data_IF_515056704005
#
_entry.id   IF_515056704005
#
_cell.length_a   1.000
_cell.length_b   1.000
_cell.length_c   1.000
_cell.angle_alpha   90.00
_cell.angle_beta   90.00
_cell.angle_gamma   90.00
#
_symmetry.space_group_name_H-M   'P 1'
#
loop_
_entity.id
_entity.type
_entity.pdbx_description
1 polymer ?
#
# COMPACT_ATOMS: atom_id res chain seq x y z
N UNK A 1 27.70 -7.87 -8.40
CA UNK A 1 26.00 -6.90 -8.34
C UNK A 1 27.16 -5.02 -7.91
N UNK A 2 26.74 -3.77 -8.90
CA UNK A 2 27.49 -2.86 -8.76
C UNK A 2 28.41 -2.56 -7.31
N UNK A 3 27.65 -3.01 -6.29
CA UNK A 3 28.55 -3.02 -4.74
C UNK A 3 29.20 -4.14 -4.52
N UNK A 4 29.70 -5.19 -5.54
CA UNK A 4 30.62 -6.59 -5.32
C UNK A 4 30.17 -7.48 -4.15
N UNK A 5 28.78 -7.56 -3.92
CA UNK A 5 28.13 -8.00 -3.47
C UNK A 5 27.77 -9.41 -3.90
N UNK A 6 27.84 -10.65 -3.05
CA UNK A 6 27.72 -11.94 -3.67
C UNK A 6 26.18 -12.20 -4.09
N UNK A 7 25.55 -13.37 -4.45
CA UNK A 7 24.37 -13.70 -4.19
C UNK A 7 23.56 -13.66 -2.93
N UNK A 8 24.21 -14.79 -2.75
CA UNK A 8 23.97 -15.34 -1.45
C UNK A 8 23.77 -13.75 -0.55
N UNK A 9 25.19 -13.16 -0.23
CA UNK A 9 24.93 -11.81 0.61
C UNK A 9 23.37 -10.69 0.43
N UNK A 10 23.34 -10.78 -1.28
CA UNK A 10 21.80 -9.90 -1.80
C UNK A 10 20.80 -10.71 -1.00
N UNK A 11 20.60 -12.09 -1.01
CA UNK A 11 19.42 -12.79 -0.54
C UNK A 11 19.19 -12.94 0.59
N UNK A 12 20.37 -12.81 1.97
CA UNK A 12 20.28 -12.88 2.78
C UNK A 12 19.77 -11.64 3.12
N UNK A 13 20.30 -10.48 3.14
CA UNK A 13 19.97 -9.32 3.25
C UNK A 13 18.46 -8.55 2.64
N UNK A 14 17.92 -8.93 1.51
CA UNK A 14 16.53 -8.83 0.93
C UNK A 14 14.98 -9.82 2.34
N UNK A 15 15.90 -10.91 2.78
CA UNK A 15 15.25 -11.95 3.51
C UNK A 15 15.52 -11.49 4.74
N UNK A 16 16.29 -10.41 5.34
CA UNK A 16 16.22 -9.82 6.69
C UNK A 16 15.39 -7.90 6.69
N UNK A 17 15.40 -7.79 5.24
CA UNK A 17 14.86 -6.99 5.22
C UNK A 17 13.62 -6.35 6.31
N UNK A 18 13.39 -4.95 6.51
CA UNK A 18 11.92 -4.70 7.22
C UNK A 18 11.54 -3.90 6.67
N UNK A 19 9.97 -3.64 6.69
CA UNK A 19 9.60 -2.20 6.36
C UNK A 19 9.59 -1.11 7.05
N UNK A 20 10.03 -0.12 6.54
CA UNK A 20 10.08 1.26 7.38
C UNK A 20 8.37 1.53 7.47
N UNK A 21 8.76 2.33 8.70
CA UNK A 21 7.51 2.71 9.66
C UNK A 21 6.58 3.28 8.83
N UNK A 22 4.96 2.63 8.41
CA UNK A 22 3.76 3.97 7.71
C UNK A 22 4.58 3.25 5.81
N UNK A 23 5.27 2.39 5.74
CA UNK A 23 5.55 1.75 4.22
C UNK A 23 5.49 0.16 4.51
N UNK A 24 3.37 0.14 4.41
CA UNK A 24 3.55 -1.15 3.66
C UNK A 24 3.61 -2.27 4.83
N UNK A 25 3.43 -1.54 6.41
CA UNK A 25 3.96 -2.54 7.36
C UNK A 25 2.61 -3.23 7.83
N UNK A 26 2.72 -3.93 8.52
CA UNK A 26 1.74 -5.65 8.03
C UNK A 26 1.63 -5.59 9.88
N UNK A 27 0.27 -5.50 10.43
CA UNK A 27 -0.42 -5.72 11.78
C UNK A 27 -1.45 -6.46 11.65
N UNK A 28 -1.08 -7.77 12.70
CA UNK A 28 -1.67 -8.76 12.49
C UNK A 28 -2.67 -8.53 13.64
N UNK A 29 -3.95 -8.79 13.82
CA UNK A 29 -4.50 -8.29 14.86
C UNK A 29 -5.52 -9.97 15.25
N UNK A 30 -5.99 -9.23 16.20
CA UNK A 30 -7.27 -10.67 16.70
C UNK A 30 -8.39 -10.66 15.59
N UNK A 31 -9.00 -11.77 15.73
CA UNK A 31 -9.71 -11.94 14.59
C UNK A 31 -9.88 -12.25 13.38
N UNK A 32 -8.04 -13.16 12.36
CA UNK A 32 -7.72 -12.75 11.95
C UNK A 32 -7.75 -10.91 10.87
N UNK A 33 -7.59 -10.12 11.47
CA UNK A 33 -7.68 -9.15 10.95
C UNK A 33 -6.46 -8.54 10.65
N UNK A 34 -5.88 -8.56 9.42
CA UNK A 34 -5.05 -7.93 8.82
C UNK A 34 -4.98 -6.02 8.49
N UNK A 35 -3.98 -5.60 9.43
CA UNK A 35 -4.15 -3.87 8.75
C UNK A 35 -2.88 -3.41 8.33
N UNK A 36 -2.71 -3.13 7.09
CA UNK A 36 -1.90 -2.68 6.41
C UNK A 36 -1.40 -1.03 6.37
N UNK A 37 -0.30 -0.68 7.32
CA UNK A 37 0.10 0.72 7.21
C UNK A 37 0.85 1.05 6.35
N UNK A 38 0.53 2.06 5.25
CA UNK A 38 0.91 2.73 4.34
C UNK A 38 0.85 4.22 4.60
N UNK A 39 0.90 4.56 5.69
CA UNK A 39 0.69 6.42 6.55
C UNK A 39 1.65 7.06 6.23
N UNK A 40 2.51 6.56 5.70
CA UNK A 40 3.85 7.45 5.64
C UNK A 40 3.78 8.50 4.78
N UNK A 41 3.38 8.51 3.62
CA UNK A 41 2.68 9.50 2.32
C UNK A 41 1.93 8.82 1.47
N UNK A 42 1.14 9.56 0.75
CA UNK A 42 -0.19 9.03 -0.39
C UNK A 42 0.50 10.17 -1.30
N UNK A 43 0.43 9.70 -2.75
CA UNK A 43 0.28 10.16 -3.91
C UNK A 43 -0.89 9.23 -4.80
N UNK A 44 -1.10 9.90 -5.85
CA UNK A 44 -2.37 8.94 -6.84
C UNK A 44 -1.62 7.28 -7.37
N UNK A 45 -0.31 7.86 -7.78
CA UNK A 45 0.57 6.47 -7.91
C UNK A 45 0.80 5.57 -7.05
N UNK A 46 1.41 5.75 -5.69
CA UNK A 46 1.26 5.09 -4.49
C UNK A 46 0.10 4.48 -3.80
N UNK A 47 -0.88 5.45 -3.62
CA UNK A 47 -2.39 4.79 -3.91
C UNK A 47 -2.93 3.82 -4.68
N UNK A 48 -2.44 3.65 -5.68
CA UNK A 48 -3.03 2.77 -6.69
C UNK A 48 -2.06 1.23 -6.19
N UNK A 49 -1.04 1.72 -6.09
CA UNK A 49 0.03 0.33 -6.13
C UNK A 49 -0.72 -0.18 -4.42
N UNK A 50 -1.05 0.16 -3.51
CA UNK A 50 -1.35 0.30 -2.26
C UNK A 50 -2.68 -0.78 -2.28
N UNK A 51 -3.67 0.10 -3.54
CA UNK A 51 -4.83 -0.80 -3.74
C UNK A 51 -4.43 -2.30 -3.99
N UNK A 52 -4.12 -2.64 -5.60
CA UNK A 52 -2.96 -3.45 -5.62
C UNK A 52 -2.52 -4.31 -4.85
N UNK A 53 -1.77 -3.98 -3.43
CA UNK A 53 -1.50 -5.20 -2.44
C UNK A 53 -2.67 -5.29 -1.70
N UNK A 54 -3.95 -4.71 -1.35
CA UNK A 54 -5.00 -4.81 -0.61
C UNK A 54 -5.76 -5.75 -1.44
N UNK A 55 -5.69 -5.52 -2.58
CA UNK A 55 -7.19 -6.70 -3.34
C UNK A 55 -6.09 -8.12 -3.75
N UNK A 56 -5.09 -8.03 -3.43
CA UNK A 56 -4.39 -9.28 -2.98
C UNK A 56 -4.51 -10.30 -1.61
N UNK A 57 -4.97 -9.80 -1.03
CA UNK A 57 -5.72 -10.29 0.39
C UNK A 57 -6.84 -11.28 0.40
N UNK A 58 -6.66 -12.16 1.20
CA UNK A 58 -8.09 -12.82 0.99
C UNK A 58 -9.14 -12.06 2.15
N UNK A 59 -10.49 -12.42 1.93
CA UNK A 59 -11.16 -11.82 3.02
C UNK A 59 -12.12 -10.40 2.35
N UNK A 60 -12.79 -10.19 3.12
CA UNK A 60 -13.32 -8.63 3.40
C UNK A 60 -12.45 -7.56 3.42
N UNK A 61 -12.53 -6.50 2.49
CA UNK A 61 -11.09 -5.80 2.02
C UNK A 61 -12.04 -4.24 2.29
N UNK A 62 -11.36 -3.27 2.98
CA UNK A 62 -11.61 -2.09 3.28
C UNK A 62 -10.83 -1.09 3.29
N UNK A 63 -10.77 0.07 2.43
CA UNK A 63 -9.61 1.14 2.24
C UNK A 63 -10.32 2.38 2.67
N UNK A 64 -8.74 2.78 3.78
CA UNK A 64 -9.20 3.81 4.72
C UNK A 64 -8.14 5.11 4.09
N UNK A 65 -8.61 5.92 3.13
CA UNK A 65 -7.78 6.76 2.60
C UNK A 65 -7.93 8.68 3.34
N UNK A 66 -7.05 9.28 3.89
CA UNK A 66 -7.01 10.11 4.09
C UNK A 66 -6.67 10.95 3.22
N UNK A 67 -6.77 12.55 2.80
CA UNK A 67 -6.83 13.52 1.69
C UNK A 67 -5.44 13.21 1.30
N UNK A 68 -4.87 13.02 0.10
CA UNK A 68 -3.73 13.63 -0.76
C UNK A 68 -3.91 15.44 -0.73
N UNK A 69 -2.63 15.80 -0.33
CA UNK A 69 -1.99 17.31 -0.02
C UNK A 69 -1.56 17.50 -1.24
N UNK A 70 -1.30 18.56 -1.94
CA UNK A 70 -0.40 19.16 -3.41
C UNK A 70 -1.39 19.09 -4.27
N UNK A 71 -2.35 18.42 -4.75
CA UNK A 71 -3.29 18.45 -6.04
C UNK A 71 -3.62 19.38 -6.45
N UNK A 72 -3.93 20.42 -5.91
CA UNK A 72 -4.70 21.76 -6.42
C UNK A 72 -6.24 21.29 -7.06
N UNK A 73 -6.45 22.01 -8.03
CA UNK A 73 -7.58 21.85 -8.89
C UNK A 73 -7.93 20.34 -9.04
N UNK A 74 -7.23 19.66 -9.31
CA UNK A 74 -6.99 17.94 -9.73
C UNK A 74 -7.57 17.00 -8.95
N UNK A 75 -7.22 17.51 -7.22
CA UNK A 75 -7.52 17.11 -6.10
C UNK A 75 -9.18 15.81 -6.20
N UNK A 76 -10.48 16.65 -6.62
CA UNK A 76 -11.46 16.00 -6.50
C UNK A 76 -11.90 14.81 -7.58
N UNK A 77 -11.18 15.16 -8.56
CA UNK A 77 -11.14 14.21 -9.82
C UNK A 77 -10.11 12.69 -9.68
N UNK A 78 -8.81 13.33 -9.05
CA UNK A 78 -7.90 12.17 -8.28
C UNK A 78 -8.28 11.33 -7.33
N UNK A 79 -8.79 12.05 -5.82
CA UNK A 79 -9.63 11.03 -5.50
C UNK A 79 -10.95 10.52 -6.01
N UNK A 80 -11.58 10.92 -7.03
CA UNK A 80 -13.14 9.89 -7.72
C UNK A 80 -12.41 8.95 -8.12
N UNK A 81 -10.96 9.23 -9.42
CA UNK A 81 -10.47 8.59 -10.32
C UNK A 81 -10.11 7.14 -8.84
N UNK A 82 -8.97 7.41 -7.80
CA UNK A 82 -8.79 6.48 -6.75
C UNK A 82 -9.48 4.97 -6.37
N UNK A 83 -10.79 6.19 -5.51
CA UNK A 83 -11.99 5.11 -5.56
C UNK A 83 -12.66 4.03 -6.11
N UNK A 84 -12.70 4.87 -7.61
CA UNK A 84 -13.51 3.86 -8.74
C UNK A 84 -12.28 2.63 -8.92
N UNK A 85 -11.15 3.02 -8.84
CA UNK A 85 -9.93 1.68 -9.27
C UNK A 85 -9.95 1.03 -8.17
N UNK A 86 -9.97 1.40 -6.90
CA UNK A 86 -10.49 0.29 -5.78
C UNK A 86 -11.72 -0.06 -6.01
N UNK A 87 -12.82 0.13 -6.10
CA UNK A 87 -14.15 -0.49 -6.12
C UNK A 87 -13.70 -1.22 -7.13
N UNK A 88 -13.44 -0.98 -8.28
CA UNK A 88 -13.38 -2.30 -9.61
C UNK A 88 -12.29 -3.02 -9.48
N UNK A 89 -11.48 -2.88 -8.51
CA UNK A 89 -10.67 -4.20 -7.31
C UNK A 89 -11.51 -4.97 -6.51
N UNK A 90 -12.80 -5.12 -6.14
CA UNK A 90 -13.22 -5.52 -5.58
C UNK A 90 -13.73 -5.13 -3.94
N UNK A 91 -13.04 -4.03 -3.49
CA UNK A 91 -13.16 -3.31 -2.77
C UNK A 91 -14.84 -2.39 -2.08
N UNK A 92 -15.32 -2.68 -1.69
CA UNK A 92 -16.02 -2.26 -1.13
C UNK A 92 -16.37 -0.99 -0.07
N UNK A 93 -15.73 -1.10 0.79
CA UNK A 93 -15.51 -0.56 1.69
C UNK A 93 -14.77 0.49 1.99
N UNK A 94 -14.86 1.79 2.37
CA UNK A 94 -14.35 3.53 2.08
C UNK A 94 -14.76 3.88 3.06
#
# INVERSE_FOLDING_TARGET
AAAGLSIEQIQAGLQACEAYQGRLVRHELANDVLVIDDTYNANPASVKAAIDVLTKQTGESCLILGDLRELGTASYGLHKELGSYAAQGGINYF
#
